data_IF_304722587453
#
_entry.id   IF_304722587453
#
_cell.length_a   1.000
_cell.length_b   1.000
_cell.length_c   1.000
_cell.angle_alpha   90.00
_cell.angle_beta   90.00
_cell.angle_gamma   90.00
#
_symmetry.space_group_name_H-M   'P 1'
#
loop_
_entity.id
_entity.type
_entity.pdbx_description
1 polymer ?
#
# COMPACT_ATOMS: atom_id res chain seq x y z
N UNK A 1 102.38 -12.61 -23.60
CA UNK A 1 101.60 -13.15 -23.75
C UNK A 1 100.05 -13.29 -23.71
N UNK A 2 99.17 -13.42 -24.56
CA UNK A 2 97.42 -13.38 -24.92
C UNK A 2 96.92 -13.78 -23.66
N UNK A 3 95.69 -13.37 -23.83
CA UNK A 3 94.41 -13.23 -24.92
C UNK A 3 93.33 -11.74 -24.94
N UNK A 4 92.85 -11.45 -25.88
CA UNK A 4 91.41 -10.71 -25.92
C UNK A 4 90.84 -11.02 -25.51
N UNK A 5 89.83 -10.19 -25.17
CA UNK A 5 87.96 -10.91 -24.34
C UNK A 5 86.97 -9.80 -25.73
N UNK A 6 86.78 -10.30 -26.91
CA UNK A 6 85.38 -10.09 -27.27
C UNK A 6 84.40 -9.27 -26.88
N UNK A 7 84.10 -8.45 -27.23
CA UNK A 7 82.82 -7.74 -27.34
C UNK A 7 81.93 -8.40 -28.24
N UNK A 8 80.60 -8.71 -27.63
CA UNK A 8 79.13 -9.47 -28.16
C UNK A 8 78.54 -8.16 -28.02
N UNK A 9 78.04 -7.42 -29.04
CA UNK A 9 76.80 -6.97 -29.04
C UNK A 9 75.24 -7.99 -29.20
N UNK A 10 74.86 -7.42 -29.03
CA UNK A 10 73.29 -8.56 -28.91
C UNK A 10 72.74 -7.47 -29.97
N UNK A 11 72.18 -7.68 -31.11
CA UNK A 11 71.25 -7.10 -32.37
C UNK A 11 69.66 -6.83 -30.97
N UNK A 12 69.36 -5.70 -31.24
CA UNK A 12 67.69 -4.69 -30.58
C UNK A 12 67.06 -6.10 -31.58
N UNK A 13 65.90 -6.46 -31.29
CA UNK A 13 64.52 -6.95 -32.36
C UNK A 13 63.95 -5.96 -32.12
N UNK A 14 63.75 -4.78 -33.47
CA UNK A 14 62.93 -4.17 -33.63
C UNK A 14 60.97 -4.66 -33.06
N UNK A 15 60.68 -4.05 -31.93
CA UNK A 15 59.35 -4.13 -31.89
C UNK A 15 58.54 -3.00 -32.94
N UNK A 16 57.55 -4.66 -33.55
CA UNK A 16 56.17 -4.09 -34.72
C UNK A 16 54.97 -3.19 -33.79
N UNK A 17 55.17 -2.09 -34.12
CA UNK A 17 53.57 -1.31 -33.68
C UNK A 17 52.64 -1.63 -34.13
N UNK A 18 51.26 -2.72 -33.77
CA UNK A 18 50.44 -2.47 -34.92
C UNK A 18 49.79 -1.14 -34.81
N UNK A 19 49.07 -1.12 -35.80
CA UNK A 19 48.97 0.32 -36.11
C UNK A 19 47.16 0.43 -35.21
N UNK A 20 47.17 1.24 -34.04
CA UNK A 20 45.56 1.38 -33.33
C UNK A 20 45.13 1.88 -34.48
N UNK A 21 44.16 1.04 -34.99
CA UNK A 21 42.49 1.10 -35.56
C UNK A 21 41.76 2.57 -34.48
N UNK A 22 42.25 3.80 -35.31
CA UNK A 22 40.98 4.79 -34.56
C UNK A 22 39.51 4.57 -35.16
N UNK A 23 38.43 4.28 -34.66
CA UNK A 23 36.92 4.00 -34.88
C UNK A 23 36.56 5.16 -34.54
N UNK A 24 36.88 5.99 -35.86
CA UNK A 24 36.28 7.10 -35.97
C UNK A 24 34.72 6.85 -35.87
N UNK A 25 33.35 7.49 -34.87
CA UNK A 25 31.79 6.77 -34.54
C UNK A 25 31.78 7.92 -35.68
N UNK A 26 30.74 7.57 -36.29
CA UNK A 26 29.66 8.46 -37.51
C UNK A 26 28.96 9.15 -36.61
N UNK A 27 28.02 10.16 -37.39
CA UNK A 27 26.73 10.60 -36.97
C UNK A 27 25.71 9.68 -36.94
N UNK A 28 26.04 8.86 -37.98
CA UNK A 28 24.98 8.13 -38.09
C UNK A 28 24.66 6.69 -37.32
N UNK A 29 25.58 6.70 -36.97
CA UNK A 29 25.99 5.45 -36.34
C UNK A 29 25.62 5.71 -34.57
N UNK A 30 25.43 6.93 -33.94
CA UNK A 30 24.82 7.39 -33.00
C UNK A 30 23.21 7.71 -33.40
N UNK A 31 22.53 7.99 -34.67
CA UNK A 31 21.33 7.97 -34.64
C UNK A 31 20.67 7.17 -34.87
N UNK A 32 21.01 5.70 -35.33
CA UNK A 32 20.46 4.30 -35.51
C UNK A 32 20.37 4.02 -33.69
N UNK A 33 21.68 4.21 -32.91
CA UNK A 33 21.52 4.11 -31.77
C UNK A 33 20.40 4.62 -31.11
N UNK A 34 20.18 5.61 -31.07
CA UNK A 34 19.33 6.30 -30.11
C UNK A 34 17.64 6.46 -30.76
N UNK A 35 17.75 6.20 -32.11
CA UNK A 35 16.42 5.37 -32.95
C UNK A 35 16.03 3.99 -32.30
N UNK A 36 16.84 3.15 -31.55
CA UNK A 36 16.81 1.91 -31.18
C UNK A 36 16.59 2.04 -30.15
N UNK A 37 16.99 2.65 -29.43
CA UNK A 37 16.80 2.76 -27.49
C UNK A 37 15.62 3.61 -27.58
N UNK A 38 15.10 4.83 -28.45
CA UNK A 38 13.59 5.02 -28.08
C UNK A 38 12.53 4.10 -28.66
N UNK A 39 12.84 3.20 -29.44
CA UNK A 39 12.01 2.41 -29.80
C UNK A 39 11.61 1.24 -28.62
N UNK A 40 12.49 1.09 -27.92
CA UNK A 40 12.41 -0.17 -26.90
C UNK A 40 11.83 0.37 -26.00
N UNK A 41 12.63 2.10 -25.61
CA UNK A 41 12.12 2.73 -24.17
C UNK A 41 10.41 3.05 -24.53
N UNK A 42 9.64 3.45 -25.34
CA UNK A 42 8.35 3.36 -26.17
C UNK A 42 7.66 2.29 -25.83
N UNK A 43 8.38 0.95 -25.77
CA UNK A 43 6.90 -0.06 -25.37
C UNK A 43 7.64 -0.33 -23.97
N UNK A 44 8.67 -0.03 -22.90
CA UNK A 44 8.86 -0.30 -21.93
C UNK A 44 7.99 0.68 -21.01
N UNK A 45 7.63 1.86 -21.51
CA UNK A 45 7.17 2.70 -20.24
C UNK A 45 5.44 2.22 -19.69
N UNK A 46 5.03 1.94 -20.58
CA UNK A 46 3.43 1.23 -20.06
C UNK A 46 3.65 0.32 -19.01
N UNK A 47 4.16 -0.81 -19.19
CA UNK A 47 5.07 -1.99 -18.71
C UNK A 47 5.50 -1.60 -17.62
N UNK A 48 6.40 -0.66 -17.32
CA UNK A 48 7.09 0.07 -16.17
C UNK A 48 5.91 0.61 -15.01
N UNK A 49 5.17 1.37 -15.44
CA UNK A 49 4.25 2.27 -14.95
C UNK A 49 3.45 1.17 -14.15
N UNK A 50 2.51 -0.04 -15.09
CA UNK A 50 2.17 -1.00 -14.70
C UNK A 50 2.74 -2.06 -13.66
N UNK A 51 4.22 -2.32 -13.51
CA UNK A 51 5.49 -3.07 -12.59
C UNK A 51 5.41 -2.32 -11.34
N UNK A 52 5.72 -0.65 -11.38
CA UNK A 52 5.67 0.17 -10.21
C UNK A 52 4.00 0.24 -9.70
N UNK A 53 2.84 0.03 -10.01
CA UNK A 53 2.15 0.25 -9.28
C UNK A 53 1.37 -1.45 -8.64
N UNK A 54 2.27 -2.28 -9.25
CA UNK A 54 1.53 -3.96 -8.67
C UNK A 54 3.25 -3.73 -7.41
N UNK A 55 4.20 -3.17 -7.10
CA UNK A 55 4.88 -2.72 -6.53
C UNK A 55 4.43 -1.79 -5.37
N UNK A 56 3.73 -1.46 -5.33
CA UNK A 56 3.01 -0.30 -4.61
C UNK A 56 1.73 -0.93 -3.49
N UNK A 57 1.15 -2.14 -4.92
CA UNK A 57 -0.30 -2.55 -4.55
C UNK A 57 0.58 -4.32 -3.31
N UNK A 58 1.37 -4.39 -3.59
CA UNK A 58 2.54 -5.54 -2.99
C UNK A 58 2.44 -5.02 -1.60
N UNK A 59 3.55 -4.09 -1.75
CA UNK A 59 3.93 -3.22 0.02
C UNK A 59 2.45 -3.07 0.84
N UNK A 60 1.30 -2.39 0.14
CA UNK A 60 -0.22 -2.12 0.90
C UNK A 60 -0.33 -3.54 1.20
N UNK A 61 -0.64 -4.71 0.58
CA UNK A 61 -0.91 -5.70 1.25
C UNK A 61 -0.02 -6.39 2.24
N UNK A 62 1.37 -6.21 2.37
CA UNK A 62 1.71 -6.69 3.68
C UNK A 62 2.11 -5.60 4.21
N UNK A 63 1.55 -4.13 4.34
CA UNK A 63 1.04 -3.53 5.40
C UNK A 63 -0.03 -4.04 5.99
N UNK A 64 -1.03 -4.20 5.31
CA UNK A 64 -2.25 -4.72 5.94
C UNK A 64 -1.95 -5.93 6.49
N UNK A 65 -1.29 -6.87 5.89
CA UNK A 65 -0.68 -8.02 7.30
C UNK A 65 -0.47 -7.93 8.28
N UNK A 66 0.42 -6.95 8.06
CA UNK A 66 1.18 -7.16 9.33
C UNK A 66 -0.05 -5.96 10.15
N UNK A 67 -0.66 -5.22 10.33
CA UNK A 67 -2.01 -4.91 10.67
C UNK A 67 -3.09 -5.63 11.23
N UNK A 68 -3.19 -6.64 10.33
CA UNK A 68 -4.10 -7.68 10.44
C UNK A 68 -3.26 -8.79 11.62
N UNK A 69 -2.40 -8.78 11.26
CA UNK A 69 -1.58 -9.90 12.19
C UNK A 69 -1.24 -8.98 13.73
N UNK A 70 -0.98 -8.13 14.09
CA UNK A 70 -1.49 -6.92 14.76
C UNK A 70 -2.61 -7.12 16.00
N UNK A 71 -3.63 -6.66 14.72
CA UNK A 71 -4.84 -6.63 15.45
C UNK A 71 -5.80 -8.14 16.28
N UNK A 72 -5.16 -9.25 15.38
CA UNK A 72 -4.69 -10.50 16.17
C UNK A 72 -4.50 -10.77 17.52
N UNK A 73 -3.05 -10.44 17.35
CA UNK A 73 -2.29 -10.24 18.78
C UNK A 73 -2.91 -9.38 19.63
N UNK A 74 -3.40 -8.05 19.29
CA UNK A 74 -4.08 -7.93 20.33
C UNK A 74 -5.20 -8.31 21.17
N UNK A 75 -6.13 -8.89 19.63
CA UNK A 75 -7.28 -9.63 20.27
C UNK A 75 -7.06 -10.37 21.00
N UNK A 76 -5.89 -11.63 21.08
CA UNK A 76 -5.65 -12.82 21.63
C UNK A 76 -5.42 -12.47 22.95
N UNK A 77 -4.50 -11.29 23.44
CA UNK A 77 -4.33 -10.35 24.62
C UNK A 77 -5.39 -9.54 25.51
N UNK A 78 -6.40 -9.27 24.29
CA UNK A 78 -7.72 -8.18 25.10
C UNK A 78 -9.04 -9.02 25.03
N UNK A 79 -9.02 -10.40 26.21
CA UNK A 79 -10.06 -10.86 26.11
C UNK A 79 -11.39 -10.77 24.68
N UNK A 80 -10.87 -11.20 23.37
CA UNK A 80 -11.42 -11.24 21.78
C UNK A 80 -12.16 -9.60 21.68
N UNK A 81 -11.39 -8.81 22.15
CA UNK A 81 -12.03 -7.81 22.14
C UNK A 81 -10.76 -6.79 21.18
N UNK A 82 -11.71 -6.18 19.89
CA UNK A 82 -10.74 -5.53 18.67
C UNK A 82 -10.02 -4.30 19.20
N UNK A 83 -9.11 -3.77 18.88
CA UNK A 83 -8.27 -2.69 19.68
C UNK A 83 -9.55 -1.38 18.89
N UNK A 84 -9.67 -0.97 20.42
CA UNK A 84 -10.56 0.63 19.63
C UNK A 84 -9.95 1.62 18.63
N UNK A 85 -8.82 1.86 17.91
CA UNK A 85 -8.24 2.51 17.17
C UNK A 85 -7.27 1.66 17.22
N UNK A 86 -6.98 1.91 15.14
CA UNK A 86 -6.36 1.27 14.75
C UNK A 86 -5.01 1.90 15.11
N UNK A 87 -4.46 3.11 15.36
CA UNK A 87 -3.93 3.49 16.04
C UNK A 87 -2.79 2.96 16.85
N UNK A 88 -3.89 2.76 18.02
CA UNK A 88 -3.17 2.12 19.59
C UNK A 88 -2.63 1.05 19.54
N UNK A 89 -2.84 0.55 18.36
CA UNK A 89 -1.73 -0.55 17.57
C UNK A 89 0.14 -0.46 17.83
N UNK A 90 -0.06 0.95 17.70
CA UNK A 90 1.41 1.23 18.22
C UNK A 90 1.84 1.38 19.19
N UNK A 91 2.19 1.53 20.55
CA UNK A 91 3.79 0.76 19.65
C UNK A 91 3.81 -0.60 20.29
N UNK A 92 2.89 -1.18 20.86
CA UNK A 92 2.58 -2.33 21.70
C UNK A 92 2.51 -3.80 20.29
N UNK A 93 1.37 -3.75 19.96
CA UNK A 93 1.88 -4.69 19.28
C UNK A 93 2.55 -4.71 17.19
N UNK A 94 2.33 -2.95 17.28
CA UNK A 94 3.15 -2.48 15.81
C UNK A 94 4.15 -1.74 16.37
N UNK A 95 5.34 -2.28 15.25
CA UNK A 95 6.83 -1.28 16.16
C UNK A 95 7.45 -0.11 15.34
N UNK A 96 6.25 0.05 14.15
CA UNK A 96 6.97 1.31 13.19
C UNK A 96 5.25 1.77 13.12
N UNK A 97 5.06 3.05 13.01
CA UNK A 97 4.16 3.74 11.93
C UNK A 97 3.98 3.74 10.47
N UNK A 98 4.64 3.22 9.99
CA UNK A 98 4.97 3.79 8.42
C UNK A 98 3.96 2.08 7.88
N UNK A 99 3.67 0.99 8.59
CA UNK A 99 2.77 0.23 8.58
C UNK A 99 1.18 0.83 8.08
N UNK A 100 0.78 2.03 8.35
CA UNK A 100 -0.37 2.74 8.32
C UNK A 100 -0.76 3.86 7.10
N UNK A 101 0.83 3.55 6.73
CA UNK A 101 1.04 4.65 5.25
C UNK A 101 0.84 3.57 4.04
N UNK A 102 -0.31 3.58 3.23
CA UNK A 102 -0.82 3.17 2.04
C UNK A 102 0.31 4.14 1.15
N UNK A 103 1.42 3.43 0.16
CA UNK A 103 2.25 3.87 -0.67
C UNK A 103 1.77 4.45 -1.86
N UNK A 104 0.66 4.25 -2.13
CA UNK A 104 -0.30 4.81 -3.25
C UNK A 104 -1.04 5.59 -2.68
N UNK A 105 -0.96 6.34 -1.47
CA UNK A 105 -1.39 7.50 -0.81
C UNK A 105 -0.65 8.72 -1.04
N UNK A 106 -1.33 9.80 -2.37
CA UNK A 106 -0.48 10.82 -2.97
C UNK A 106 -0.76 11.82 -1.82
N UNK A 107 -1.45 11.80 -0.93
CA UNK A 107 -1.45 12.81 -0.40
C UNK A 107 -0.39 13.20 1.02
N UNK A 108 0.70 13.59 0.40
CA UNK A 108 1.90 13.77 1.05
C UNK A 108 1.87 14.72 2.18
N UNK A 109 0.46 15.58 1.78
CA UNK A 109 0.52 16.79 3.29
C UNK A 109 -0.44 16.71 3.95
N UNK A 110 -1.50 16.06 3.66
CA UNK A 110 -2.88 16.13 4.09
C UNK A 110 -3.09 15.16 5.70
N UNK A 111 -2.93 15.47 6.33
CA UNK A 111 -3.42 14.65 7.72
C UNK A 111 -4.89 13.98 7.72
N UNK A 112 -4.36 12.60 8.12
CA UNK A 112 -5.68 11.56 8.56
C UNK A 112 -7.25 11.84 7.45
N UNK A 113 -6.76 11.86 6.16
CA UNK A 113 -8.34 11.95 5.47
C UNK A 113 -8.47 10.82 5.15
N UNK A 114 -9.98 10.23 5.27
CA UNK A 114 -10.26 9.38 4.11
C UNK A 114 -10.52 9.69 2.44
N UNK A 115 -10.17 8.57 1.78
CA UNK A 115 -10.58 8.59 0.56
C UNK A 115 -11.79 9.40 0.33
N UNK A 116 -11.84 10.21 -0.72
CA UNK A 116 -12.82 11.33 -1.06
C UNK A 116 -14.06 10.24 -1.15
N UNK A 117 -13.64 9.02 -1.50
CA UNK A 117 -15.40 8.39 -1.82
C UNK A 117 -16.03 7.94 -0.56
N UNK A 118 -15.45 8.28 0.33
CA UNK A 118 -16.16 7.95 1.68
C UNK A 118 -16.56 8.92 2.05
N UNK A 119 -16.02 10.75 1.98
CA UNK A 119 -16.34 11.85 2.16
C UNK A 119 -17.50 12.23 1.17
N UNK A 120 -17.73 11.40 0.35
CA UNK A 120 -18.91 11.51 -0.61
C UNK A 120 -20.04 10.71 -0.58
N UNK A 121 -19.84 9.61 0.71
CA UNK A 121 -21.10 9.05 0.87
C UNK A 121 -22.00 10.04 1.51
N UNK A 122 -23.72 9.83 1.28
CA UNK A 122 -24.85 10.76 1.53
C UNK A 122 -24.75 10.30 2.84
N UNK A 123 -24.67 9.41 3.65
CA UNK A 123 -25.36 9.07 4.82
C UNK A 123 -23.88 9.55 6.05
N UNK A 124 -22.80 10.22 5.41
CA UNK A 124 -22.38 11.08 6.36
C UNK A 124 -22.02 10.07 7.91
N UNK A 125 -22.78 8.87 8.15
CA UNK A 125 -22.46 8.07 9.66
C UNK A 125 -20.74 7.74 9.89
N UNK A 126 -19.89 7.39 8.51
CA UNK A 126 -18.63 7.19 9.21
C UNK A 126 -18.04 8.17 9.19
N UNK A 127 -18.11 9.30 9.53
CA UNK A 127 -17.06 10.62 8.94
C UNK A 127 -16.62 10.81 10.48
N UNK A 128 -16.88 10.37 11.98
CA UNK A 128 -16.33 10.22 13.19
C UNK A 128 -15.70 8.99 13.17
N UNK A 129 -15.69 8.19 12.61
CA UNK A 129 -15.49 6.67 12.48
C UNK A 129 -14.25 6.52 12.27
N UNK A 130 -13.52 7.70 11.63
CA UNK A 130 -12.24 7.71 11.14
C UNK A 130 -11.15 7.46 12.11
N UNK A 131 -10.22 7.15 12.10
CA UNK A 131 -9.28 7.09 13.07
C UNK A 131 -8.06 8.13 12.48
N UNK A 132 -8.36 9.46 13.36
CA UNK A 132 -7.70 10.95 13.26
C UNK A 132 -7.73 11.43 14.27
N UNK A 133 -6.44 12.53 14.77
CA UNK A 133 -6.48 13.35 15.46
C UNK A 133 -8.13 14.47 15.76
N UNK A 134 -8.48 14.60 16.73
CA UNK A 134 -9.52 14.88 17.12
C UNK A 134 -11.34 13.78 17.28
N UNK A 135 -11.08 13.28 17.13
CA UNK A 135 -12.01 12.05 17.04
C UNK A 135 -12.14 11.36 18.75
N UNK A 136 -12.63 10.65 18.91
CA UNK A 136 -12.72 10.30 20.04
C UNK A 136 -13.60 9.38 20.19
N UNK A 137 -13.33 8.07 21.12
CA UNK A 137 -14.63 6.67 20.78
C UNK A 137 -15.60 6.94 21.88
N UNK A 138 -16.43 6.01 22.14
CA UNK A 138 -17.60 6.27 23.48
C UNK A 138 -17.23 6.07 24.47
N UNK A 139 -16.03 6.02 24.77
CA UNK A 139 -15.41 6.05 26.39
C UNK A 139 -14.26 6.55 26.73
N UNK A 140 -13.98 7.65 25.71
CA UNK A 140 -13.20 8.84 26.06
C UNK A 140 -11.56 8.18 25.44
N UNK A 141 -11.45 7.03 24.68
CA UNK A 141 -10.76 6.11 24.45
C UNK A 141 -10.17 7.67 23.04
N UNK A 142 -9.45 8.02 22.92
CA UNK A 142 -8.67 8.29 21.76
C UNK A 142 -7.48 7.30 20.38
N UNK A 143 -7.85 8.20 19.41
CA UNK A 143 -6.60 8.04 18.56
C UNK A 143 -5.14 8.26 19.21
N UNK A 144 -4.14 7.41 18.87
CA UNK A 144 -2.55 7.61 19.22
C UNK A 144 -2.15 8.90 18.69
N UNK A 145 -1.80 9.85 19.57
CA UNK A 145 -1.14 10.98 18.89
C UNK A 145 0.05 10.71 17.69
N UNK A 146 1.06 10.07 17.72
CA UNK A 146 1.89 9.79 17.86
C UNK A 146 2.01 9.00 15.89
N UNK A 147 0.34 8.45 15.72
CA UNK A 147 0.46 7.85 14.15
C UNK A 147 -0.30 9.08 13.60
N UNK A 148 0.58 9.87 13.33
CA UNK A 148 -0.11 11.62 12.67
C UNK A 148 -0.52 11.10 11.13
N UNK A 149 -0.75 9.90 10.16
CA UNK A 149 -1.20 9.56 9.07
C UNK A 149 -1.64 8.01 9.10
N UNK A 150 -2.60 7.79 8.47
CA UNK A 150 -3.50 6.44 8.63
C UNK A 150 -4.46 6.99 7.14
N UNK A 151 -3.72 5.76 6.20
CA UNK A 151 -4.31 6.04 4.54
C UNK A 151 -5.57 4.58 4.96
N UNK A 152 -5.64 4.15 5.35
CA UNK A 152 -6.39 3.04 5.79
C UNK A 152 -7.72 3.08 6.52
N UNK A 153 -9.05 2.38 6.31
CA UNK A 153 -10.09 2.42 6.71
C UNK A 153 -10.41 1.48 7.94
N UNK A 154 -10.63 1.74 9.62
CA UNK A 154 -10.49 0.37 10.46
C UNK A 154 -12.04 0.39 10.86
N UNK A 155 -12.84 -0.72 10.31
CA UNK A 155 -14.44 -0.87 10.51
C UNK A 155 -14.44 -1.31 12.23
N UNK A 156 -13.68 -1.93 12.96
CA UNK A 156 -14.14 -1.79 14.35
C UNK A 156 -13.96 -0.93 15.53
N UNK A 157 -14.00 0.34 14.81
CA UNK A 157 -13.22 1.56 15.85
C UNK A 157 -14.76 1.25 16.77
N UNK A 158 -14.13 2.37 17.80
CA UNK A 158 -14.50 2.93 19.21
C UNK A 158 -15.18 3.53 19.23
N UNK A 159 -15.82 4.74 17.70
CA UNK A 159 -16.22 5.72 17.56
C UNK A 159 -17.95 5.32 17.57
N UNK A 160 -18.60 6.03 18.15
CA UNK A 160 -19.58 5.94 18.65
C UNK A 160 -20.45 5.99 17.42
N UNK A 161 -21.36 4.71 17.23
CA UNK A 161 -22.41 4.21 16.19
C UNK A 161 -23.17 5.54 16.15
N UNK A 162 -23.81 5.96 14.89
CA UNK A 162 -24.67 7.47 14.94
C UNK A 162 -25.98 6.63 14.42
N UNK A 163 -26.74 5.87 15.43
CA UNK A 163 -28.12 5.23 15.37
C UNK A 163 -27.68 4.34 14.04
N UNK A 164 -27.02 3.68 13.71
CA UNK A 164 -27.42 2.28 12.46
C UNK A 164 -27.38 1.10 13.29
N UNK A 165 -28.71 0.42 13.02
CA UNK A 165 -28.95 -0.89 13.01
C UNK A 165 -28.98 -1.83 12.13
N UNK A 166 -28.67 -3.42 12.57
CA UNK A 166 -28.41 -4.17 11.74
C UNK A 166 -29.95 -4.32 11.34
N UNK A 167 -30.07 -5.40 9.93
CA UNK A 167 -31.22 -5.73 9.15
C UNK A 167 -32.33 -6.38 10.12
N UNK A 168 -31.88 -7.14 11.62
CA UNK A 168 -32.59 -7.55 12.53
C UNK A 168 -33.12 -6.95 13.53
N UNK A 169 -32.81 -5.92 13.58
CA UNK A 169 -33.09 -4.82 14.45
C UNK A 169 -31.79 -4.49 15.32
N UNK A 170 -30.81 -5.38 15.49
CA UNK A 170 -29.79 -5.42 16.94
C UNK A 170 -28.96 -3.68 16.71
N UNK A 171 -28.56 -3.26 17.99
CA UNK A 171 -27.73 -1.95 17.93
C UNK A 171 -26.76 -2.48 18.85
N UNK A 172 -25.49 -1.53 18.33
CA UNK A 172 -24.38 -1.32 19.62
C UNK A 172 -24.30 0.46 19.71
N UNK A 173 -23.18 0.36 20.68
CA UNK A 173 -23.08 1.67 21.01
C UNK A 173 -22.06 2.16 20.08
N UNK A 174 -20.86 1.43 19.88
CA UNK A 174 -19.94 1.67 18.80
C UNK A 174 -19.73 0.87 17.58
N UNK A 175 -18.64 1.13 16.47
CA UNK A 175 -18.61 0.41 15.19
C UNK A 175 -18.28 -1.35 15.91
N UNK A 176 -16.94 -0.99 16.66
CA UNK A 176 -16.72 -2.40 17.66
C UNK A 176 -17.73 -3.23 17.78
N UNK A 177 -18.56 -2.88 18.80
CA UNK A 177 -19.69 -3.63 18.97
C UNK A 177 -20.69 -4.15 17.79
N UNK A 178 -20.71 -3.16 17.36
CA UNK A 178 -21.65 -3.28 15.86
C UNK A 178 -21.14 -4.18 15.27
N UNK A 179 -19.67 -4.23 14.77
CA UNK A 179 -19.01 -5.07 13.87
C UNK A 179 -18.58 -6.76 14.83
N UNK A 180 -19.08 -6.92 15.80
CA UNK A 180 -18.75 -7.95 16.19
C UNK A 180 -20.25 -8.92 15.85
N UNK A 181 -21.15 -7.97 16.13
CA UNK A 181 -22.46 -8.62 15.64
C UNK A 181 -22.26 -9.79 14.41
N UNK A 182 -21.59 -8.02 13.70
CA UNK A 182 -21.63 -8.34 11.97
C UNK A 182 -21.05 -9.67 11.55
N UNK A 183 -19.73 -10.00 12.76
CA UNK A 183 -18.73 -11.35 12.18
C UNK A 183 -19.47 -12.60 12.22
N UNK A 184 -20.65 -12.34 13.59
CA UNK A 184 -21.15 -13.63 14.29
C UNK A 184 -21.90 -14.66 12.98
N UNK A 185 -22.51 -13.20 11.86
CA UNK A 185 -23.47 -13.39 10.80
C UNK A 185 -22.62 -13.97 9.63
N UNK A 186 -21.19 -13.42 8.99
CA UNK A 186 -20.45 -13.42 7.84
C UNK A 186 -19.44 -14.25 7.92
N UNK A 187 -19.11 -14.70 6.75
CA UNK A 187 -17.62 -15.43 6.91
C UNK A 187 -16.43 -14.81 7.31
N UNK A 188 -15.95 -15.01 8.11
CA UNK A 188 -14.88 -14.15 8.90
C UNK A 188 -13.33 -14.10 7.64
N UNK A 189 -13.48 -15.14 6.89
CA UNK A 189 -12.55 -14.85 5.70
C UNK A 189 -12.92 -13.53 4.92
N UNK A 190 -13.95 -13.33 4.47
CA UNK A 190 -14.52 -12.49 3.60
C UNK A 190 -15.30 -11.49 4.48
N UNK A 191 -15.37 -10.91 5.16
CA UNK A 191 -15.69 -10.00 6.68
C UNK A 191 -14.31 -7.99 6.66
N UNK A 192 -14.26 -7.52 5.86
CA UNK A 192 -13.44 -6.42 5.98
C UNK A 192 -12.82 -5.51 7.45
N UNK A 193 -11.78 -6.16 7.72
CA UNK A 193 -11.39 -5.37 9.02
C UNK A 193 -10.78 -3.62 8.69
N UNK A 194 -9.94 -4.25 7.80
CA UNK A 194 -9.09 -2.87 7.37
C UNK A 194 -9.23 -2.63 5.95
N UNK A 195 -9.29 -1.54 5.67
CA UNK A 195 -9.74 -1.48 3.92
C UNK A 195 -8.67 -0.42 3.27
N UNK A 196 -8.26 -0.43 2.42
CA UNK A 196 -7.65 0.54 1.60
C UNK A 196 -8.32 0.42 -0.03
N UNK A 197 -8.41 2.01 0.00
CA UNK A 197 -9.49 2.72 -1.31
C UNK A 197 -8.23 2.80 -2.21
N UNK A 198 -6.97 3.39 -1.91
CA UNK A 198 -5.55 3.85 -2.85
C UNK A 198 -5.66 2.90 -4.25
N UNK A 199 -5.62 1.86 -4.21
CA UNK A 199 -4.91 0.66 -5.32
C UNK A 199 -5.76 0.52 -6.28
N UNK A 200 -7.05 1.11 -6.46
CA UNK A 200 -8.51 1.01 -7.41
C UNK A 200 -7.57 0.90 -8.59
N UNK A 201 -7.47 0.23 -9.47
CA UNK A 201 -7.49 1.02 -10.93
C UNK A 201 -8.32 1.53 -11.70
N UNK A 202 -8.06 2.55 -12.33
CA UNK A 202 -8.79 3.83 -12.42
C UNK A 202 -9.60 3.93 -11.29
N UNK A 203 -9.03 4.05 -10.33
CA UNK A 203 -10.13 5.05 -9.14
C UNK A 203 -10.96 6.28 -9.82
N UNK A 204 -10.05 6.99 -10.50
CA UNK A 204 -11.16 8.35 -10.92
C UNK A 204 -12.14 8.04 -11.93
N UNK A 205 -12.05 6.95 -12.56
CA UNK A 205 -13.19 6.60 -13.84
C UNK A 205 -14.18 5.57 -12.58
N UNK A 206 -13.81 5.06 -11.95
CA UNK A 206 -14.78 4.39 -11.25
C UNK A 206 -15.49 5.29 -10.17
N UNK A 207 -14.71 6.04 -9.43
CA UNK A 207 -15.17 6.93 -8.66
C UNK A 207 -16.38 8.18 -9.67
N UNK A 208 -15.99 8.28 -11.05
CA UNK A 208 -16.79 8.99 -11.66
C UNK A 208 -18.12 8.17 -12.31
N UNK A 209 -18.27 7.22 -12.46
CA UNK A 209 -19.08 6.28 -12.77
C UNK A 209 -19.94 5.69 -11.90
N UNK A 210 -19.46 5.12 -10.62
CA UNK A 210 -20.27 4.98 -9.43
C UNK A 210 -19.42 4.83 -8.57
N UNK A 211 -19.37 6.00 -7.30
CA UNK A 211 -18.21 5.80 -6.29
C UNK A 211 -18.62 4.91 -5.51
N UNK A 212 -19.47 4.10 -5.05
CA UNK A 212 -19.63 2.64 -4.53
C UNK A 212 -19.56 1.91 -5.07
N UNK A 213 -19.19 1.42 -6.37
CA UNK A 213 -18.65 0.60 -7.40
C UNK A 213 -16.87 0.53 -7.33
N UNK A 214 -16.41 1.50 -6.71
CA UNK A 214 -14.93 1.03 -6.91
C UNK A 214 -14.42 0.00 -6.21
N UNK A 215 -13.65 -1.04 -7.00
CA UNK A 215 -13.04 -2.08 -5.92
C UNK A 215 -11.83 -1.68 -4.39
N UNK A 216 -12.04 -1.97 -3.35
CA UNK A 216 -11.36 -1.95 -2.52
C UNK A 216 -10.51 -3.18 -1.79
N UNK A 217 -9.99 -3.16 -1.47
CA UNK A 217 -8.34 -3.30 -1.26
C UNK A 217 -8.77 -4.00 0.19
N UNK A 218 -8.77 -5.20 1.03
CA UNK A 218 -9.29 -5.04 2.61
C UNK A 218 -8.02 -6.54 2.75
N UNK A 219 -8.19 -6.56 3.76
CA UNK A 219 -7.76 -7.86 4.87
C UNK A 219 -8.55 -7.92 5.83
N UNK A 220 -9.33 -9.19 6.08
CA UNK A 220 -9.82 -9.42 6.55
C UNK A 220 -10.13 -10.07 7.97
N UNK A 221 -10.72 -10.43 8.78
CA UNK A 221 -10.94 -10.93 10.27
C UNK A 221 -10.39 -12.03 10.61
N UNK A 222 -10.60 -12.95 9.57
CA UNK A 222 -9.39 -14.02 9.29
C UNK A 222 -7.83 -13.94 8.79
N UNK A 223 -7.74 -12.56 8.76
CA UNK A 223 -6.45 -12.44 8.09
C UNK A 223 -6.19 -12.68 6.79
N UNK A 224 -7.64 -12.97 5.91
CA UNK A 224 -7.42 -13.34 4.42
C UNK A 224 -7.26 -11.85 3.84
N UNK A 225 -6.74 -11.34 2.34
CA UNK A 225 -6.73 -10.64 1.88
C UNK A 225 -7.65 -10.63 0.56
N UNK A 226 -8.87 -9.74 -0.24
CA UNK A 226 -9.70 -10.10 -0.96
C UNK A 226 -10.46 -8.66 -1.43
N UNK A 227 -11.04 -8.66 -2.63
CA UNK A 227 -11.36 -6.89 -2.82
C UNK A 227 -12.87 -7.06 -2.52
N UNK A 228 -13.56 -5.71 -2.62
CA UNK A 228 -14.90 -5.46 -1.47
C UNK A 228 -15.10 -4.51 -2.80
N UNK A 229 -16.63 -4.04 -2.82
CA UNK A 229 -17.29 -2.81 -2.95
C UNK A 229 -16.97 -1.51 -1.70
N UNK A 230 -17.18 -0.57 -1.90
CA UNK A 230 -17.34 0.62 -1.21
C UNK A 230 -18.22 0.71 0.37
N UNK A 231 -19.08 -0.33 -0.27
CA UNK A 231 -20.36 0.35 0.77
C UNK A 231 -20.61 -1.37 0.99
N UNK A 232 -20.10 -2.40 1.00
CA UNK A 232 -20.20 -3.97 1.59
C UNK A 232 -20.77 -4.38 2.42
N UNK A 233 -21.30 -3.22 3.49
CA UNK A 233 -22.44 -3.54 4.56
C UNK A 233 -23.53 -3.59 3.67
N UNK A 234 -24.19 -3.22 2.31
CA UNK A 234 -25.14 -3.47 1.80
C UNK A 234 -25.35 -4.71 1.06
N UNK A 235 -24.44 -5.69 1.33
CA UNK A 235 -24.73 -6.96 1.33
C UNK A 235 -24.68 -7.71 -0.45
N UNK A 236 -23.76 -6.87 -1.26
CA UNK A 236 -23.82 -7.85 -3.07
C UNK A 236 -22.13 -8.16 -2.58
N UNK A 237 -21.83 -9.58 -2.38
CA UNK A 237 -20.36 -10.02 -2.61
C UNK A 237 -20.21 -10.44 -3.94
N UNK A 238 -19.56 -10.88 -4.57
CA UNK A 238 -19.01 -10.83 -5.66
C UNK A 238 -17.46 -11.64 -5.13
N UNK A 239 -17.21 -13.20 -4.94
CA UNK A 239 -16.37 -13.96 -4.87
C UNK A 239 -15.32 -13.43 -5.83
#
# INVERSE_FOLDING_TARGET
MTPRHDHRVSPAQGRVALPRADRRFTLIELLVVIAIIALLAGMLLPVFNKAKEKGRQTFCINNLKQIGTCLIMYRDENEEDMSPWISTLYPDSSKTVDIYRCPSDTWVNAPNDPATGWKSRPDAKYATAYDRSNNTGVHGINPNPDVLKISYFYECTHAGNPGWSLPDGRTADCWMHLKALQIEEHDPTLFPIVRCSWHVRNRQKAINQSPSAAPILNISYAGNFFLSMNEWETGVWTP
#
